data_IF_533969256728
#
_entry.id   IF_533969256728
#
_cell.length_a   1.000
_cell.length_b   1.000
_cell.length_c   1.000
_cell.angle_alpha   90.00
_cell.angle_beta   90.00
_cell.angle_gamma   90.00
#
_symmetry.space_group_name_H-M   'P 1'
#
loop_
_entity.id
_entity.type
_entity.pdbx_description
1 polymer ?
#
# COMPACT_ATOMS: atom_id res chain seq x y z
N UNK A 1 8.87 6.47 -17.81
CA UNK A 1 9.12 6.84 -16.69
C UNK A 1 8.55 5.50 -15.84
N UNK A 2 9.71 4.90 -14.87
CA UNK A 2 9.60 3.78 -14.31
C UNK A 2 8.64 3.87 -12.73
N UNK A 3 8.03 3.73 -12.38
CA UNK A 3 7.07 3.72 -10.81
C UNK A 3 7.76 2.76 -10.56
N UNK A 4 8.83 1.16 -10.82
CA UNK A 4 9.11 0.20 -9.93
C UNK A 4 9.92 -0.18 -10.81
N UNK A 5 12.03 -0.20 -10.56
CA UNK A 5 12.76 -1.01 -11.19
C UNK A 5 13.32 -1.88 -9.75
N UNK A 6 13.49 -3.11 -9.93
CA UNK A 6 13.86 -4.10 -8.80
C UNK A 6 15.06 -4.65 -9.96
N UNK A 7 16.43 -4.72 -9.57
CA UNK A 7 17.04 -5.36 -10.36
C UNK A 7 18.35 -6.31 -9.21
N UNK A 8 17.99 -7.74 -9.79
CA UNK A 8 19.16 -8.69 -9.25
C UNK A 8 18.86 -8.70 -7.52
N UNK A 9 17.17 -9.07 -7.38
CA UNK A 9 16.73 -8.92 -6.13
C UNK A 9 16.62 -10.08 -5.34
N UNK A 10 17.91 -10.36 -4.29
CA UNK A 10 18.44 -11.41 -3.19
C UNK A 10 17.86 -11.29 -1.80
N UNK A 11 17.15 -12.17 -0.98
CA UNK A 11 16.73 -11.95 -0.33
C UNK A 11 16.97 -13.20 0.68
N UNK A 12 18.07 -13.26 1.84
CA UNK A 12 18.62 -14.95 2.26
C UNK A 12 18.22 -13.88 3.90
N UNK A 13 17.60 -14.85 4.81
CA UNK A 13 16.88 -14.56 6.47
C UNK A 13 18.40 -15.34 6.90
N UNK A 14 18.06 -14.85 7.88
CA UNK A 14 19.29 -15.05 9.27
C UNK A 14 19.24 -17.08 9.41
N UNK A 15 18.20 -17.89 8.92
CA UNK A 15 17.92 -18.94 9.28
C UNK A 15 18.52 -19.77 8.22
N UNK A 16 19.60 -18.73 6.76
CA UNK A 16 19.63 -19.99 5.49
C UNK A 16 18.45 -19.72 4.58
N UNK A 17 17.13 -20.05 4.77
CA UNK A 17 16.33 -19.41 3.87
C UNK A 17 16.33 -18.32 2.98
N UNK A 18 16.40 -18.65 1.59
CA UNK A 18 16.29 -17.96 0.43
C UNK A 18 14.74 -17.46 0.10
N UNK A 19 14.52 -16.23 0.63
CA UNK A 19 12.90 -16.04 -0.09
C UNK A 19 13.26 -15.63 -1.37
N UNK A 20 14.19 -14.72 -1.73
CA UNK A 20 14.36 -14.06 -2.77
C UNK A 20 15.63 -14.83 -3.78
N UNK A 21 15.58 -14.83 -5.14
CA UNK A 21 17.07 -15.36 -5.82
C UNK A 21 16.92 -14.77 -7.09
N UNK A 22 17.84 -13.40 -7.19
CA UNK A 22 18.11 -12.83 -7.98
C UNK A 22 16.81 -12.13 -9.02
N UNK A 23 16.05 -11.76 -8.39
CA UNK A 23 14.90 -11.50 -9.41
C UNK A 23 14.92 -9.72 -9.51
N UNK A 24 14.27 -9.44 -10.93
CA UNK A 24 13.46 -8.33 -11.99
C UNK A 24 12.71 -8.09 -12.00
N UNK A 25 12.57 -7.00 -11.82
CA UNK A 25 10.76 -6.53 -12.10
C UNK A 25 10.92 -4.65 -12.50
N UNK A 26 10.20 -4.88 -13.62
CA UNK A 26 9.88 -3.07 -13.99
C UNK A 26 8.31 -2.87 -13.83
N UNK A 27 7.60 -2.17 -13.39
CA UNK A 27 6.73 -1.33 -13.64
C UNK A 27 6.60 0.43 -13.91
N UNK A 28 5.72 0.35 -15.27
CA UNK A 28 5.80 1.48 -15.75
C UNK A 28 4.59 2.52 -14.93
N UNK A 29 4.70 3.89 -14.36
CA UNK A 29 4.08 4.69 -14.24
C UNK A 29 2.95 4.89 -14.95
N UNK A 30 1.44 4.82 -14.20
CA UNK A 30 0.16 4.77 -14.49
C UNK A 30 -0.11 2.96 -14.55
N UNK A 31 0.63 1.94 -14.79
CA UNK A 31 1.01 0.82 -15.20
C UNK A 31 -0.48 0.36 -13.34
N UNK A 32 -1.49 -1.11 -13.71
CA UNK A 32 -1.93 -1.55 -13.27
C UNK A 32 -1.20 -3.02 -13.16
N UNK A 33 -0.68 -3.48 -12.10
CA UNK A 33 0.43 -4.13 -11.73
C UNK A 33 -0.31 -5.33 -10.89
N UNK A 34 -0.09 -6.72 -11.07
CA UNK A 34 -0.17 -7.73 -10.55
C UNK A 34 0.76 -8.69 -10.95
N UNK A 35 0.59 -8.96 -8.97
CA UNK A 35 1.70 -9.87 -8.72
C UNK A 35 1.62 -11.37 -8.64
N UNK A 36 1.44 -12.19 -9.56
CA UNK A 36 0.63 -13.28 -9.33
C UNK A 36 1.53 -14.73 -9.30
N UNK A 37 1.31 -15.68 -8.10
CA UNK A 37 1.76 -16.51 -7.52
C UNK A 37 1.59 -17.47 -6.46
N UNK A 38 1.70 -18.64 -5.83
CA UNK A 38 1.36 -19.40 -5.03
C UNK A 38 2.10 -18.69 -3.22
N UNK A 39 1.44 -19.18 -2.51
CA UNK A 39 2.16 -18.45 -1.26
C UNK A 39 3.24 -19.00 -0.63
N UNK A 40 4.45 -18.27 0.09
CA UNK A 40 5.84 -18.48 -0.56
C UNK A 40 6.30 -17.76 -1.62
N UNK A 41 5.91 -18.10 -2.45
CA UNK A 41 6.30 -17.40 -3.87
C UNK A 41 7.57 -16.04 -3.48
N UNK A 42 7.72 -15.43 -2.47
CA UNK A 42 8.38 -14.20 -2.22
C UNK A 42 7.91 -12.98 -2.16
N UNK A 43 6.44 -13.06 -2.99
CA UNK A 43 5.47 -12.00 -3.24
C UNK A 43 5.08 -10.86 -2.07
N UNK A 44 5.16 -10.95 -1.07
CA UNK A 44 5.07 -10.06 0.13
C UNK A 44 6.69 -9.80 0.79
N UNK A 45 7.37 -10.78 0.61
CA UNK A 45 8.75 -9.94 1.39
C UNK A 45 9.35 -9.06 -0.05
N UNK A 46 9.41 -9.60 -1.45
CA UNK A 46 9.52 -8.11 -2.41
C UNK A 46 9.18 -7.29 -2.14
N UNK A 47 8.06 -6.88 -2.13
CA UNK A 47 6.86 -5.55 -1.27
C UNK A 47 7.48 -5.03 -0.27
N UNK A 48 7.65 -5.73 1.11
CA UNK A 48 8.01 -5.97 2.47
C UNK A 48 9.11 -5.08 1.37
N UNK A 49 10.21 -5.54 1.03
CA UNK A 49 11.79 -4.75 0.44
C UNK A 49 11.62 -3.57 -0.03
N UNK A 50 10.19 -3.45 -0.78
CA UNK A 50 9.89 -2.21 -1.54
C UNK A 50 9.56 -1.21 -0.38
N UNK A 51 8.77 -1.53 0.36
CA UNK A 51 8.27 -0.38 1.15
C UNK A 51 9.41 -0.42 2.64
N UNK A 52 10.70 -1.19 2.19
CA UNK A 52 11.86 -1.07 3.54
C UNK A 52 11.71 -0.98 4.75
N UNK A 53 10.33 -2.66 4.76
CA UNK A 53 9.99 -3.11 5.72
C UNK A 53 10.73 -3.95 5.96
N UNK A 54 11.50 -4.65 5.66
CA UNK A 54 12.66 -5.77 5.65
C UNK A 54 14.00 -4.88 4.71
N UNK A 55 15.30 -5.62 4.96
CA UNK A 55 16.14 -5.33 4.72
C UNK A 55 16.84 -6.53 3.42
N UNK A 56 16.73 -5.40 2.16
CA UNK A 56 17.55 -7.35 1.01
C UNK A 56 18.89 -7.31 1.48
N UNK A 57 19.16 -8.69 0.84
CA UNK A 57 20.53 -8.74 0.86
C UNK A 57 21.35 -8.65 -0.29
N UNK A 58 20.92 -8.39 -1.79
CA UNK A 58 21.74 -7.50 -2.95
C UNK A 58 20.63 -7.50 -3.68
N UNK A 59 21.11 -6.93 -4.83
CA UNK A 59 20.53 -6.19 -5.73
C UNK A 59 19.96 -4.35 -5.42
N UNK A 60 19.11 -3.89 -6.57
CA UNK A 60 18.85 -2.85 -6.51
C UNK A 60 17.63 -2.67 -6.69
N UNK A 61 17.07 -1.55 -6.06
CA UNK A 61 15.99 -1.35 -5.82
C UNK A 61 15.23 0.37 -6.15
N UNK A 62 14.65 0.92 -7.04
CA UNK A 62 14.56 2.14 -7.05
C UNK A 62 12.88 2.26 -7.05
N UNK A 63 11.93 3.77 -6.86
CA UNK A 63 10.84 4.05 -7.02
C UNK A 63 10.84 5.39 -7.50
N UNK A 64 10.17 5.73 -8.59
CA UNK A 64 10.60 6.74 -9.34
C UNK A 64 11.83 7.19 -9.27
N UNK A 65 12.32 6.86 -9.57
CA UNK A 65 14.20 6.75 -9.75
C UNK A 65 14.89 7.42 -8.52
N UNK A 66 14.23 7.32 -7.15
CA UNK A 66 14.88 7.31 -5.81
C UNK A 66 15.23 5.99 -5.58
N UNK A 67 16.18 5.60 -5.11
CA UNK A 67 17.30 4.76 -4.63
C UNK A 67 16.46 4.66 -3.52
N UNK A 68 16.52 3.38 -2.79
CA UNK A 68 15.39 3.25 -1.11
C UNK A 68 16.58 3.14 -0.41
N UNK A 69 17.73 3.14 -0.65
CA UNK A 69 19.03 2.74 0.15
C UNK A 69 19.91 4.33 0.32
N UNK A 70 19.61 5.64 -0.84
CA UNK A 70 20.26 6.62 -0.86
C UNK A 70 19.43 7.55 -0.55
N UNK A 71 17.93 7.18 -1.15
CA UNK A 71 16.93 8.57 -1.27
C UNK A 71 15.92 7.67 -0.67
N UNK A 72 15.82 7.55 0.91
CA UNK A 72 14.65 6.11 1.23
C UNK A 72 13.35 7.08 1.17
N UNK A 73 13.45 8.55 2.18
CA UNK A 73 12.27 9.63 2.15
C UNK A 73 11.79 9.77 1.06
N UNK A 74 12.22 10.25 0.19
CA UNK A 74 11.98 10.44 -1.44
C UNK A 74 10.37 9.06 -1.74
N UNK A 75 11.35 7.97 -2.21
CA UNK A 75 11.54 6.64 -2.14
C UNK A 75 9.78 6.75 -0.99
N UNK A 76 9.55 6.27 -0.22
CA UNK A 76 8.81 6.65 0.84
C UNK A 76 7.18 7.38 0.94
N UNK A 77 7.54 8.94 0.65
CA UNK A 77 6.85 9.90 0.17
C UNK A 77 6.40 9.56 -1.15
N UNK A 78 6.39 8.30 -2.20
CA UNK A 78 6.05 7.99 -3.45
C UNK A 78 5.14 6.81 -2.86
N UNK A 79 5.05 5.99 -1.60
CA UNK A 79 4.69 4.85 -1.48
C UNK A 79 3.36 4.88 -1.13
N UNK A 80 2.42 4.62 -1.16
CA UNK A 80 1.45 3.84 -0.21
C UNK A 80 1.20 2.22 0.00
N UNK A 81 1.43 1.90 1.22
CA UNK A 81 1.29 0.52 1.38
C UNK A 81 -0.19 0.22 2.31
N UNK A 82 -0.92 -0.90 1.78
CA UNK A 82 -1.76 -2.00 2.19
C UNK A 82 -1.15 -2.85 2.47
N UNK A 83 -1.25 -3.40 3.55
CA UNK A 83 -0.80 -4.70 3.53
C UNK A 83 -1.52 -5.44 4.29
N UNK A 84 -1.55 -6.80 4.08
CA UNK A 84 -2.77 -8.37 4.31
C UNK A 84 -3.17 -7.94 5.95
N UNK A 85 -2.18 -7.89 6.65
CA UNK A 85 -2.90 -7.93 8.00
C UNK A 85 -3.23 -5.87 8.17
N UNK A 86 -4.81 -6.02 9.26
CA UNK A 86 -4.75 -4.85 10.03
C UNK A 86 -3.89 -4.11 10.90
N UNK A 87 -3.25 -3.53 10.56
CA UNK A 87 -1.82 -2.99 11.06
C UNK A 87 -1.82 -1.06 11.76
N UNK A 88 -3.74 -0.52 12.28
CA UNK A 88 -3.70 0.27 12.80
C UNK A 88 -4.26 0.19 14.03
N UNK A 89 -4.06 1.53 15.08
CA UNK A 89 -5.20 1.03 16.63
C UNK A 89 -6.51 1.03 16.28
N UNK A 90 -6.73 0.02 16.57
CA UNK A 90 -8.52 -0.10 16.49
C UNK A 90 -9.18 0.29 17.32
N UNK A 91 -8.59 0.78 18.55
CA UNK A 91 -9.65 1.41 19.71
C UNK A 91 -9.78 2.98 18.85
N UNK A 92 -8.75 3.64 18.03
CA UNK A 92 -8.85 4.79 17.62
C UNK A 92 -10.38 4.91 16.57
N UNK A 93 -10.35 6.37 15.99
CA UNK A 93 -11.15 6.47 15.03
C UNK A 93 -11.05 6.03 13.68
N UNK A 94 -12.15 5.82 12.74
CA UNK A 94 -11.50 5.94 10.98
C UNK A 94 -10.99 7.48 10.59
N UNK A 95 -11.72 8.58 11.23
CA UNK A 95 -10.98 9.74 10.52
C UNK A 95 -9.86 10.10 11.56
N UNK A 96 -9.30 9.82 12.77
CA UNK A 96 -8.59 9.99 13.50
C UNK A 96 -6.82 9.43 12.94
N UNK A 97 -7.57 7.54 12.31
CA UNK A 97 -6.32 6.96 11.49
C UNK A 97 -6.02 7.77 10.39
N UNK A 98 -6.78 7.88 9.70
CA UNK A 98 -6.56 8.46 8.42
C UNK A 98 -5.71 9.93 8.57
N UNK A 99 -6.09 11.01 9.31
CA UNK A 99 -5.95 12.05 9.80
C UNK A 99 -4.53 11.87 10.56
N UNK A 100 -4.11 11.13 11.32
CA UNK A 100 -2.76 10.84 12.10
C UNK A 100 -1.74 10.28 10.77
N UNK A 101 -2.15 9.58 10.22
CA UNK A 101 -1.25 8.96 9.21
C UNK A 101 -0.68 10.49 8.11
N UNK A 102 -2.02 11.42 7.96
CA UNK A 102 -1.32 12.21 7.42
C UNK A 102 -0.17 13.08 7.74
N UNK A 103 -0.12 13.47 9.15
CA UNK A 103 0.68 14.18 9.64
C UNK A 103 2.07 13.29 9.74
N UNK A 104 2.14 11.94 9.54
CA UNK A 104 3.35 10.97 9.20
C UNK A 104 4.25 11.98 8.19
N UNK A 105 3.35 12.45 7.04
CA UNK A 105 3.57 12.83 5.77
C UNK A 105 3.86 14.36 5.33
N UNK A 106 3.76 15.18 6.90
CA UNK A 106 3.92 16.40 7.13
C UNK A 106 2.78 17.52 6.53
N UNK A 107 1.52 16.54 6.44
CA UNK A 107 0.39 17.07 5.64
C UNK A 107 -0.44 17.87 7.23
N UNK A 108 -0.54 19.55 6.68
CA UNK A 108 -1.25 20.35 7.49
C UNK A 108 -2.88 19.41 7.99
N UNK A 109 -3.12 19.83 8.96
CA UNK A 109 -4.32 19.33 9.33
C UNK A 109 -5.74 19.66 8.59
N UNK A 110 -6.05 20.81 8.41
CA UNK A 110 -7.00 20.72 7.03
C UNK A 110 -7.27 20.13 6.04
N UNK A 111 -5.89 20.31 5.30
CA UNK A 111 -5.71 19.25 4.01
C UNK A 111 -5.80 17.69 4.33
N UNK A 112 -5.36 17.36 5.77
CA UNK A 112 -5.58 16.29 5.71
C UNK A 112 -7.06 15.98 6.13
N UNK A 113 -8.23 16.64 6.95
CA UNK A 113 -9.33 16.93 7.03
C UNK A 113 -10.18 16.68 5.70
N UNK A 114 -9.88 17.12 4.79
CA UNK A 114 -10.62 17.40 3.61
C UNK A 114 -10.39 16.31 2.41
N UNK A 115 -9.15 15.67 2.91
CA UNK A 115 -8.69 14.74 1.86
C UNK A 115 -9.29 13.12 2.39
N UNK A 116 -9.26 12.76 3.50
CA UNK A 116 -9.98 11.87 4.70
C UNK A 116 -11.54 11.92 4.36
N UNK A 117 -12.15 13.34 4.60
CA UNK A 117 -13.59 13.15 4.04
C UNK A 117 -13.93 12.62 2.59
N UNK A 118 -13.15 12.87 1.15
CA UNK A 118 -13.33 12.70 0.26
C UNK A 118 -12.88 10.85 0.16
N UNK A 119 -11.90 10.38 1.19
CA UNK A 119 -11.16 8.83 0.68
C UNK A 119 -11.93 8.15 1.74
N UNK A 120 -12.61 8.58 2.74
CA UNK A 120 -13.98 8.13 3.77
C UNK A 120 -15.27 7.78 2.78
N UNK A 121 -15.46 8.76 2.21
CA UNK A 121 -16.81 9.02 1.34
C UNK A 121 -17.04 8.35 0.35
N UNK A 122 -16.15 8.13 -0.44
CA UNK A 122 -15.90 7.27 -2.16
C UNK A 122 -15.73 5.55 -1.45
N UNK A 123 -15.33 5.50 -0.12
CA UNK A 123 -14.52 4.21 0.39
C UNK A 123 -16.30 3.80 1.97
N UNK A 124 -17.28 3.97 1.37
CA UNK A 124 -18.31 4.65 2.16
C UNK A 124 -18.11 3.81 3.38
N UNK A 125 -17.31 4.84 3.82
CA UNK A 125 -17.20 4.53 5.72
C UNK A 125 -17.32 6.28 6.50
N UNK A 126 -17.47 7.30 5.85
CA UNK A 126 -17.63 8.66 6.35
C UNK A 126 -18.82 8.58 7.71
N UNK A 127 -19.93 7.82 7.34
CA UNK A 127 -20.94 7.66 8.46
C UNK A 127 -20.25 6.68 9.80
N UNK A 128 -19.09 6.29 9.33
CA UNK A 128 -18.64 5.45 10.45
C UNK A 128 -17.34 6.13 11.07
N UNK A 129 -16.70 7.63 10.60
CA UNK A 129 -16.02 8.08 10.94
C UNK A 129 -15.38 7.91 12.29
N UNK A 130 -16.62 8.43 12.88
CA UNK A 130 -16.34 8.81 14.67
C UNK A 130 -16.48 7.36 15.58
N UNK A 131 -16.78 6.35 14.83
CA UNK A 131 -17.14 5.25 15.56
C UNK A 131 -15.60 4.55 15.91
N UNK A 132 -15.74 3.38 17.01
CA UNK A 132 -14.90 2.44 17.15
C UNK A 132 -14.26 2.06 16.37
N UNK A 133 -13.04 2.10 15.64
CA UNK A 133 -12.25 0.93 14.27
C UNK A 133 -12.22 -0.33 14.59
N UNK A 134 -12.35 -0.80 16.02
CA UNK A 134 -12.77 -2.33 16.33
C UNK A 134 -14.30 -2.77 16.28
N UNK A 135 -15.09 -2.11 16.19
CA UNK A 135 -16.76 -2.08 15.40
C UNK A 135 -16.89 -2.64 14.23
N UNK A 136 -15.68 -1.93 12.84
CA UNK A 136 -15.80 -2.02 12.04
C UNK A 136 -15.89 -3.38 11.41
N UNK A 137 -16.62 -4.18 10.24
CA UNK A 137 -16.11 -5.41 9.36
C UNK A 137 -14.87 -5.93 9.24
N UNK A 138 -14.24 -6.91 8.75
CA UNK A 138 -13.54 -7.09 7.83
C UNK A 138 -12.89 -6.05 6.55
N UNK A 139 -13.88 -6.32 5.96
CA UNK A 139 -14.04 -5.61 4.65
C UNK A 139 -14.32 -3.95 4.53
N UNK A 140 -14.47 -3.13 6.10
CA UNK A 140 -14.48 -1.89 6.46
C UNK A 140 -13.24 -1.65 7.01
N UNK A 141 -12.39 -2.58 7.52
CA UNK A 141 -11.18 -2.32 8.13
C UNK A 141 -10.14 -1.98 7.05
N UNK A 142 -10.24 -3.30 6.03
CA UNK A 142 -9.67 -2.93 4.28
C UNK A 142 -9.90 -1.88 3.53
N UNK A 143 -10.79 -1.64 3.49
CA UNK A 143 -11.43 -0.33 2.93
C UNK A 143 -10.44 1.03 3.59
N UNK A 144 -10.54 0.95 5.08
CA UNK A 144 -9.91 2.41 5.88
C UNK A 144 -8.86 1.88 5.94
N UNK A 145 -7.59 0.77 5.67
CA UNK A 145 -6.58 0.61 5.11
C UNK A 145 -5.79 1.43 3.90
N UNK A 146 -6.75 1.25 2.58
CA UNK A 146 -6.79 1.98 1.70
C UNK A 146 -6.63 3.23 1.94
N UNK A 147 -8.00 3.92 2.43
CA UNK A 147 -7.88 5.35 2.70
C UNK A 147 -6.84 5.98 3.44
N UNK A 148 -6.26 4.99 4.56
CA UNK A 148 -4.92 5.60 5.24
C UNK A 148 -3.54 5.36 4.47
N UNK A 149 -3.55 4.54 3.42
CA UNK A 149 -2.56 4.54 2.59
C UNK A 149 -2.55 5.65 1.10
N UNK A 150 -4.08 6.49 1.10
CA UNK A 150 -3.68 7.12 -0.03
C UNK A 150 -4.19 8.57 0.58
N UNK A 151 -4.11 8.77 1.64
CA UNK A 151 -4.06 10.36 2.43
C UNK A 151 -3.14 11.47 1.93
N UNK A 152 -1.68 10.80 1.69
CA UNK A 152 -0.87 11.47 1.11
C UNK A 152 -0.26 11.45 -0.47
N UNK A 153 -1.31 10.85 -1.10
CA UNK A 153 -1.44 11.29 -2.66
C UNK A 153 -0.63 10.50 -3.18
N UNK A 154 0.16 8.83 -2.78
CA UNK A 154 0.85 8.03 -3.41
C UNK A 154 1.11 8.29 -4.74
N UNK A 155 1.82 8.63 -5.29
CA UNK A 155 2.00 7.91 -7.12
C UNK A 155 2.34 6.58 -7.45
N UNK A 156 2.63 5.47 -6.26
CA UNK A 156 2.45 4.18 -6.28
C UNK A 156 1.61 3.29 -5.06
N UNK A 157 0.81 2.70 -5.31
CA UNK A 157 -0.08 1.87 -4.57
C UNK A 157 0.24 0.77 -4.38
N UNK A 158 0.64 0.66 -3.24
CA UNK A 158 1.20 -1.13 -3.71
C UNK A 158 0.01 -2.05 -2.14
N UNK A 159 -0.52 -2.69 -2.74
CA UNK A 159 -1.52 -3.49 -1.79
C UNK A 159 -1.34 -5.19 -1.83
N UNK A 160 -1.05 -5.73 -0.46
CA UNK A 160 -0.86 -7.05 -0.64
C UNK A 160 -2.13 -8.09 0.12
N UNK A 161 -2.57 -8.21 -1.08
CA UNK A 161 -3.87 -9.75 -1.12
C UNK A 161 -5.00 -8.82 -0.48
N UNK A 162 -5.46 -7.46 -1.63
CA UNK A 162 -6.32 -6.19 -0.83
C UNK A 162 -7.67 -7.29 -0.76
N UNK A 163 -7.72 -8.35 -1.64
CA UNK A 163 -9.54 -8.98 -1.29
C UNK A 163 -9.30 -10.07 -0.99
N UNK A 164 -8.74 -10.59 -0.35
CA UNK A 164 -8.59 -11.94 0.69
C UNK A 164 -9.69 -11.64 1.68
N UNK A 165 -9.94 -12.85 2.04
CA UNK A 165 -12.03 -12.88 2.89
C UNK A 165 -12.77 -11.81 2.33
N UNK A 166 -12.62 -11.00 1.34
CA UNK A 166 -13.75 -10.33 1.06
C UNK A 166 -14.83 -10.90 0.36
N UNK A 167 -16.48 -9.94 0.74
CA UNK A 167 -17.29 -10.49 0.07
C UNK A 167 -17.31 -10.13 -1.45
N UNK A 168 -17.83 -11.13 -2.44
CA UNK A 168 -17.51 -10.28 -3.99
C UNK A 168 -18.58 -9.34 -4.28
N UNK A 169 -19.39 -8.54 -3.21
CA UNK A 169 -19.86 -6.96 -4.12
C UNK A 169 -18.90 -6.08 -3.21
N UNK A 170 -18.39 -6.05 -2.61
CA UNK A 170 -17.27 -5.38 -1.81
C UNK A 170 -15.95 -5.72 -2.56
N UNK A 171 -15.46 -6.54 -3.24
CA UNK A 171 -14.54 -6.76 -3.94
C UNK A 171 -14.61 -5.89 -5.21
N UNK A 172 -15.80 -6.01 -5.76
CA UNK A 172 -16.24 -5.16 -7.14
C UNK A 172 -15.94 -3.53 -6.85
N UNK A 173 -16.61 -3.30 -5.97
CA UNK A 173 -16.53 -2.08 -5.72
C UNK A 173 -15.40 -1.42 -5.18
N UNK A 174 -14.31 -2.08 -4.57
CA UNK A 174 -13.29 -2.11 -4.22
C UNK A 174 -12.26 -2.11 -5.45
N UNK A 175 -12.61 -3.22 -6.59
CA UNK A 175 -11.42 -3.15 -7.57
C UNK A 175 -12.27 -1.47 -8.04
N UNK A 176 -13.38 -1.13 -8.87
CA UNK A 176 -13.97 -0.02 -9.62
C UNK A 176 -13.57 1.16 -8.83
N UNK A 177 -12.81 1.33 -7.86
CA UNK A 177 -12.23 2.24 -6.86
C UNK A 177 -10.81 2.43 -7.28
N UNK A 178 -9.90 1.08 -7.25
CA UNK A 178 -9.05 1.09 -7.47
C UNK A 178 -8.36 1.22 -8.49
N UNK A 179 -9.40 0.86 -10.12
CA UNK A 179 -9.48 1.36 -11.51
C UNK A 179 -9.13 3.23 -11.90
N UNK A 180 -10.46 3.87 -10.72
CA UNK A 180 -10.24 5.13 -10.68
C UNK A 180 -9.21 5.45 -10.42
N UNK A 181 -8.53 5.48 -9.57
CA UNK A 181 -7.26 5.98 -8.85
C UNK A 181 -6.33 5.86 -9.34
N UNK A 182 -6.48 4.87 -10.70
CA UNK A 182 -5.24 4.35 -11.42
C UNK A 182 -5.41 5.48 -12.70
N UNK A 183 -6.45 5.47 -12.84
CA UNK A 183 -7.05 6.29 -14.23
C UNK A 183 -6.73 7.83 -13.94
N UNK A 184 -6.60 7.95 -12.88
CA UNK A 184 -6.10 9.36 -12.27
C UNK A 184 -4.41 9.78 -12.05
N UNK A 185 -3.72 8.38 -12.66
CA UNK A 185 -2.49 8.47 -12.55
C UNK A 185 -1.63 7.92 -11.82
N UNK A 186 -1.75 7.31 -10.45
CA UNK A 186 -1.37 6.36 -9.64
C UNK A 186 -1.15 5.16 -10.11
N UNK A 187 -0.11 5.02 -10.29
CA UNK A 187 0.76 3.56 -10.18
C UNK A 187 0.10 2.34 -9.10
N UNK A 188 -0.63 1.30 -9.63
CA UNK A 188 -0.83 0.10 -8.86
C UNK A 188 -0.43 -1.04 -9.20
N UNK A 189 0.63 -1.84 -7.79
CA UNK A 189 1.05 -3.06 -7.67
C UNK A 189 -0.37 -3.81 -6.76
N UNK A 190 -0.68 -5.19 -6.79
CA UNK A 190 -0.90 -5.97 -6.14
C UNK A 190 -0.64 -7.28 -6.31
N UNK A 191 -0.97 -7.80 -5.31
CA UNK A 191 -0.11 -9.52 -4.96
C UNK A 191 -1.35 -10.04 -5.27
N UNK A 192 -1.79 -11.47 -5.88
CA UNK A 192 -2.91 -12.25 -5.21
C UNK A 192 -2.48 -13.47 -5.16
#
# INVERSE_FOLDING_TARGET
MKALSIKNLTKIYSNGFKALDGIDLTVNAGDFYSLLGPNGAGKTTAIAIVCSLVNKTMGNIRVFDHDIETRLEEAKMSIGMVPQEVNFNTFDTPLNIVVNQAGYYGIERNIALKRAKEYLGELRLWEKRNDNARSLSGGMKRRLMIARALIHQPKLLILDEPTAGVDIEIRRSMWKFLRSINNNGTTIILTT
#
